data_IF_123482263377
#
_entry.id   IF_123482263377
#
_cell.length_a   1.000
_cell.length_b   1.000
_cell.length_c   1.000
_cell.angle_alpha   90.00
_cell.angle_beta   90.00
_cell.angle_gamma   90.00
#
_symmetry.space_group_name_H-M   'P 1'
#
loop_
_entity.id
_entity.type
_entity.pdbx_description
1 polymer ?
#
# COMPACT_ATOMS: atom_id res chain seq x y z
N UNK A 1 -4.37 -17.99 7.09
CA UNK A 1 -4.34 -16.59 8.36
C UNK A 1 -4.66 -15.66 7.99
N UNK A 2 -5.51 -14.88 8.16
CA UNK A 2 -5.86 -13.42 7.91
C UNK A 2 -4.77 -12.28 8.47
N UNK A 3 -4.46 -11.89 7.31
CA UNK A 3 -3.69 -10.78 7.33
C UNK A 3 -4.40 -9.47 6.59
N UNK A 4 -3.95 -8.67 7.31
CA UNK A 4 -4.48 -7.26 6.59
C UNK A 4 -2.81 -6.55 6.09
N UNK A 5 -2.74 -5.98 5.11
CA UNK A 5 -2.14 -5.96 4.16
C UNK A 5 -2.09 -3.77 4.12
N UNK A 6 -1.35 -3.41 4.38
CA UNK A 6 -0.83 -2.23 4.43
C UNK A 6 0.07 -1.43 3.95
N UNK A 7 0.72 -0.66 3.05
CA UNK A 7 1.15 0.59 2.93
C UNK A 7 1.56 1.51 3.38
N UNK A 8 2.31 2.41 3.64
CA UNK A 8 2.89 3.80 4.14
C UNK A 8 2.77 4.47 2.88
N UNK A 9 2.19 5.68 2.34
CA UNK A 9 2.00 6.28 0.83
C UNK A 9 2.03 7.91 1.12
N UNK A 10 3.27 8.44 0.84
CA UNK A 10 3.56 9.96 0.74
C UNK A 10 2.86 10.07 0.05
N UNK A 11 2.33 11.84 -0.35
CA UNK A 11 1.56 12.23 -0.81
C UNK A 11 2.61 13.32 -1.34
N UNK A 12 3.20 13.54 -2.32
CA UNK A 12 3.80 14.78 -2.29
C UNK A 12 3.46 15.99 -3.53
N UNK A 13 3.54 17.83 -3.63
CA UNK A 13 3.39 18.15 -4.61
C UNK A 13 4.84 18.28 -5.99
N UNK A 14 4.59 18.83 -6.51
CA UNK A 14 5.87 18.60 -7.97
C UNK A 14 7.39 19.25 -7.56
N UNK A 15 7.49 19.97 -6.12
CA UNK A 15 8.33 20.68 -5.82
C UNK A 15 8.87 19.67 -4.28
N UNK A 16 9.01 18.68 -4.29
CA UNK A 16 9.11 17.53 -3.05
C UNK A 16 8.52 18.16 -1.88
N UNK A 17 7.15 18.72 -1.66
CA UNK A 17 6.28 19.53 -0.40
C UNK A 17 5.19 18.51 0.15
N UNK A 18 5.38 17.89 0.90
CA UNK A 18 4.67 16.62 1.56
C UNK A 18 3.32 17.17 2.17
N UNK A 19 2.26 17.22 0.96
CA UNK A 19 0.95 17.32 1.46
C UNK A 19 0.41 15.91 2.40
N UNK A 20 0.45 15.07 2.39
CA UNK A 20 -0.39 14.19 2.85
C UNK A 20 0.40 12.76 3.40
N UNK A 21 0.07 12.07 4.40
CA UNK A 21 0.82 10.90 4.53
C UNK A 21 -0.35 10.03 5.39
N UNK A 22 -0.67 8.88 4.38
CA UNK A 22 -1.74 8.01 4.29
C UNK A 22 -1.24 6.37 4.38
N UNK A 23 -1.94 5.65 5.18
CA UNK A 23 -1.90 4.45 5.30
C UNK A 23 -2.98 3.81 4.40
N UNK A 24 -2.30 3.24 3.26
CA UNK A 24 -3.24 2.30 2.08
C UNK A 24 -3.55 1.19 2.82
N UNK A 25 -4.66 0.58 2.66
CA UNK A 25 -5.31 -0.38 2.78
C UNK A 25 -5.43 -1.20 1.27
N UNK A 26 -4.56 -2.35 1.36
CA UNK A 26 -4.52 -2.90 0.47
C UNK A 26 -5.98 -4.49 0.60
N UNK A 27 -6.12 -4.37 1.94
CA UNK A 27 -7.14 -5.48 2.36
C UNK A 27 -6.67 -6.58 2.59
N UNK A 28 -7.68 -7.03 3.76
CA UNK A 28 -7.67 -8.55 4.05
C UNK A 28 -7.54 -10.02 3.50
N UNK A 29 -6.70 -11.05 3.54
CA UNK A 29 -6.26 -12.20 2.92
C UNK A 29 -6.03 -13.16 3.52
N UNK A 30 -6.56 -14.46 2.97
CA UNK A 30 -6.18 -15.44 4.04
C UNK A 30 -4.86 -16.23 3.16
N UNK A 31 -3.73 -16.20 3.94
CA UNK A 31 -2.56 -16.70 3.64
C UNK A 31 -2.08 -17.96 4.39
N UNK A 32 -1.19 -18.27 3.74
CA UNK A 32 -0.17 -19.77 4.32
C UNK A 32 0.23 -19.28 5.22
N UNK A 33 1.20 -18.40 5.11
CA UNK A 33 2.47 -18.20 5.38
C UNK A 33 3.24 -16.76 4.55
N UNK A 34 3.46 -15.76 5.90
CA UNK A 34 4.22 -14.77 5.24
C UNK A 34 5.35 -14.47 5.65
N UNK A 35 6.75 -13.87 5.33
CA UNK A 35 7.84 -13.66 5.99
C UNK A 35 8.43 -12.26 5.20
N UNK A 36 8.82 -11.08 6.12
CA UNK A 36 10.09 -10.23 6.08
C UNK A 36 10.67 -10.47 5.42
N UNK A 37 10.82 -9.73 3.89
CA UNK A 37 11.92 -10.69 2.61
C UNK A 37 11.21 -10.89 1.59
N UNK A 38 9.72 -11.28 1.83
CA UNK A 38 8.81 -11.97 1.10
C UNK A 38 8.62 -10.81 0.13
N UNK A 39 8.10 -11.12 -1.43
CA UNK A 39 7.16 -9.73 -2.03
C UNK A 39 6.04 -10.10 -2.21
N UNK A 40 4.94 -9.30 -2.62
CA UNK A 40 3.77 -9.52 -3.00
C UNK A 40 3.86 -8.64 -4.20
N UNK A 41 2.99 -9.52 -5.38
CA UNK A 41 2.37 -8.37 -6.16
C UNK A 41 0.76 -8.09 -6.23
N UNK A 42 0.95 -6.84 -6.59
CA UNK A 42 -0.35 -5.85 -6.44
C UNK A 42 -0.41 -5.04 -7.79
N UNK A 43 -1.68 -3.97 -7.89
CA UNK A 43 -1.44 -3.13 -8.85
C UNK A 43 -1.04 -1.82 -8.28
N UNK A 44 -0.38 -0.95 -9.67
CA UNK A 44 0.40 0.22 -8.99
C UNK A 44 -0.52 0.82 -8.39
N UNK A 45 0.10 1.78 -7.38
CA UNK A 45 -0.85 3.21 -6.54
C UNK A 45 -0.49 3.83 -7.17
N UNK A 46 -1.98 4.82 -7.42
CA UNK A 46 -1.93 6.44 -8.20
C UNK A 46 -2.80 7.33 -6.78
N UNK A 47 -3.10 8.42 -8.15
CA UNK A 47 -3.72 9.50 -7.35
C UNK A 47 -5.10 9.73 -7.78
N UNK A 48 -6.38 9.80 -7.02
CA UNK A 48 -7.68 10.41 -7.57
C UNK A 48 -8.34 11.40 -7.03
N UNK A 49 -8.25 12.88 -7.22
CA UNK A 49 -8.29 14.14 -6.59
C UNK A 49 -7.85 13.99 -5.30
N UNK A 50 -6.19 13.53 -4.93
CA UNK A 50 -5.44 13.45 -3.81
C UNK A 50 -5.87 11.93 -2.65
N UNK A 51 -6.83 11.28 -3.51
CA UNK A 51 -7.16 10.09 -2.92
C UNK A 51 -6.10 8.94 -3.67
N UNK A 52 -5.36 8.27 -2.71
CA UNK A 52 -4.72 6.83 -2.95
C UNK A 52 -5.56 6.01 -3.73
N UNK A 53 -5.46 5.57 -4.62
CA UNK A 53 -6.30 4.47 -5.69
C UNK A 53 -5.78 3.54 -6.76
N UNK A 54 -5.90 2.29 -6.33
CA UNK A 54 -5.06 1.48 -7.62
C UNK A 54 -5.59 1.85 -8.69
N UNK A 55 -4.08 1.99 -9.78
CA UNK A 55 -4.28 2.16 -11.30
C UNK A 55 -4.22 0.87 -11.80
N UNK A 56 -5.09 0.92 -12.08
CA UNK A 56 -5.68 -0.53 -12.99
C UNK A 56 -5.38 0.03 -14.20
N UNK A 57 -5.06 0.82 -14.72
CA UNK A 57 -4.81 0.55 -16.67
C UNK A 57 -3.85 -0.77 -16.26
N UNK A 58 -3.91 -1.11 -18.19
CA UNK A 58 -3.16 -2.49 -18.48
C UNK A 58 -1.34 -2.32 -18.11
N UNK A 59 -1.15 -3.45 -17.73
CA UNK A 59 0.48 -3.84 -17.62
C UNK A 59 0.83 -3.09 -15.76
N UNK A 60 -0.03 -2.43 -15.28
CA UNK A 60 0.35 -1.58 -13.86
C UNK A 60 0.34 -2.13 -13.04
N UNK A 61 1.47 -3.34 -12.97
CA UNK A 61 1.31 -4.19 -11.69
C UNK A 61 3.13 -3.98 -10.99
N UNK A 62 3.03 -3.96 -10.17
CA UNK A 62 4.45 -3.83 -9.00
C UNK A 62 4.30 -4.95 -8.37
N UNK A 63 5.66 -5.07 -7.74
CA UNK A 63 6.16 -6.10 -7.30
C UNK A 63 7.06 -5.46 -5.66
N UNK A 64 6.03 -5.58 -4.42
CA UNK A 64 7.00 -5.11 -3.39
C UNK A 64 7.05 -5.56 -2.07
N UNK A 65 7.98 -5.36 -1.53
CA UNK A 65 8.93 -6.18 -0.51
C UNK A 65 7.53 -6.54 0.62
N UNK A 66 7.47 -6.88 1.66
CA UNK A 66 7.27 -6.96 3.09
C UNK A 66 8.65 -6.66 3.89
N UNK A 67 8.22 -5.10 4.56
CA UNK A 67 9.46 -4.85 5.00
C UNK A 67 8.88 -5.51 6.62
N UNK A 68 7.83 -5.40 7.26
CA UNK A 68 7.44 -5.79 8.88
C UNK A 68 6.17 -6.89 8.78
N UNK A 69 5.86 -6.82 9.66
CA UNK A 69 4.73 -7.78 10.14
C UNK A 69 4.38 -7.58 11.65
N UNK A 70 3.61 -6.83 12.00
CA UNK A 70 2.94 -6.66 12.82
C UNK A 70 1.98 -7.14 13.94
N UNK A 71 2.09 -8.29 15.02
CA UNK A 71 0.69 -8.76 15.53
C UNK A 71 0.25 -7.97 16.92
N UNK A 72 -0.95 -7.90 16.79
CA UNK A 72 -1.87 -7.33 17.68
C UNK A 72 -1.91 -8.01 19.10
N UNK A 73 -1.60 -8.07 20.07
CA UNK A 73 -1.73 -9.21 20.97
C UNK A 73 -2.93 -8.36 22.24
N UNK A 74 -2.89 -7.34 21.89
CA UNK A 74 -4.42 -6.89 22.33
C UNK A 74 -5.73 -7.00 22.42
N UNK A 75 -5.97 -7.40 20.74
CA UNK A 75 -6.82 -7.69 20.26
C UNK A 75 -7.60 -9.41 20.44
N UNK A 76 -8.01 -9.76 20.48
CA UNK A 76 -8.54 -11.05 20.48
C UNK A 76 -9.92 -11.26 19.48
N UNK A 77 -9.86 -12.49 18.49
CA UNK A 77 -8.28 -13.07 18.35
C UNK A 77 -7.50 -12.28 17.83
N UNK A 78 -5.99 -12.37 18.08
CA UNK A 78 -5.10 -11.80 17.29
C UNK A 78 -5.14 -11.45 16.08
N UNK A 79 -4.49 -10.06 15.69
CA UNK A 79 -4.62 -9.84 14.44
C UNK A 79 -3.09 -9.43 13.79
N UNK A 80 -3.35 -9.47 12.51
CA UNK A 80 -1.60 -9.51 11.62
C UNK A 80 -1.77 -8.53 10.77
N UNK A 81 -0.91 -7.56 11.12
CA UNK A 81 -1.00 -6.37 9.94
C UNK A 81 0.76 -6.96 9.48
N UNK A 82 0.35 -6.53 7.77
CA UNK A 82 1.67 -7.04 6.98
C UNK A 82 1.78 -5.33 6.30
N UNK A 83 3.41 -5.09 6.77
CA UNK A 83 3.75 -3.40 5.95
C UNK A 83 4.36 -3.86 4.94
N UNK A 84 4.31 -3.26 3.89
CA UNK A 84 4.77 -3.37 2.54
C UNK A 84 5.66 -1.83 2.51
N UNK A 85 6.76 -1.68 1.51
CA UNK A 85 7.72 -0.95 1.08
C UNK A 85 7.14 0.33 1.04
N UNK A 86 7.40 1.73 1.76
CA UNK A 86 6.85 2.61 1.99
C UNK A 86 6.78 3.34 0.27
N UNK A 87 6.13 4.17 -0.22
CA UNK A 87 6.01 4.82 -1.68
C UNK A 87 5.47 6.21 -1.62
N UNK A 88 6.08 6.89 -2.45
CA UNK A 88 5.73 8.35 -2.97
C UNK A 88 4.92 9.42 -3.85
N UNK A 89 3.98 9.06 -4.09
CA UNK A 89 3.12 9.61 -5.34
C UNK A 89 3.13 10.97 -5.62
N UNK A 90 3.69 11.81 -6.36
CA UNK A 90 3.72 12.73 -6.62
C UNK A 90 2.77 13.27 -7.60
N UNK A 91 1.58 14.05 -6.81
CA UNK A 91 0.57 15.21 -7.47
C UNK A 91 0.71 15.75 -9.17
N UNK A 92 -0.28 14.98 -10.44
CA UNK A 92 0.11 15.43 -11.47
C UNK A 92 0.72 14.34 -12.11
N UNK A 93 1.91 13.77 -11.71
CA UNK A 93 2.66 12.33 -12.24
C UNK A 93 1.71 11.51 -12.14
N UNK A 94 1.73 11.19 -10.79
CA UNK A 94 0.74 10.08 -10.54
C UNK A 94 -0.56 9.74 -10.71
N UNK A 95 -1.51 10.72 -11.16
CA UNK A 95 -2.88 10.85 -11.81
C UNK A 95 -3.32 9.85 -12.02
N UNK A 96 -4.21 9.51 -11.45
CA UNK A 96 -4.92 8.13 -12.59
C UNK A 96 -6.24 8.96 -13.08
N UNK A 97 -6.91 9.30 -14.09
CA UNK A 97 -7.91 9.36 -14.55
C UNK A 97 -9.43 9.06 -14.49
N UNK A 98 -10.12 9.38 -14.58
CA UNK A 98 -11.78 9.01 -14.42
C UNK A 98 -11.68 7.95 -15.83
N UNK A 99 -11.04 6.62 -15.13
CA UNK A 99 -11.77 5.41 -15.98
C UNK A 99 -12.28 4.90 -15.64
#
# INVERSE_FOLDING_TARGET
MKYSISQSVKIVDMSDEIMSEVLFDHGDFELSALAVGSSIITNELGLRQFEVVYDRREGKKQRIRIVDIEIDLITQPATTRVYLEPITLIIGQHDVGEV
#
